data_IF_370678326448
#
_entry.id   IF_370678326448
#
_cell.length_a   1.000
_cell.length_b   1.000
_cell.length_c   1.000
_cell.angle_alpha   90.00
_cell.angle_beta   90.00
_cell.angle_gamma   90.00
#
_symmetry.space_group_name_H-M   'P 1'
#
loop_
_entity.id
_entity.type
_entity.pdbx_description
1 polymer ?
#
# COMPACT_ATOMS: atom_id res chain seq x y z
N UNK A 1 14.51 11.22 23.11
CA UNK A 1 14.41 12.09 22.93
C UNK A 1 14.75 11.80 21.64
N UNK A 2 15.21 11.57 20.96
CA UNK A 2 15.55 11.77 19.83
C UNK A 2 15.05 10.57 19.14
N UNK A 3 14.58 9.52 19.58
CA UNK A 3 14.39 8.37 19.73
C UNK A 3 12.28 8.44 19.42
N UNK A 4 12.27 9.53 19.83
CA UNK A 4 10.50 9.55 19.65
C UNK A 4 10.67 10.37 18.18
N UNK A 5 11.30 11.14 18.20
CA UNK A 5 11.16 11.42 17.05
C UNK A 5 11.00 10.60 15.85
N UNK A 6 12.44 9.80 15.93
CA UNK A 6 12.44 9.36 14.77
C UNK A 6 11.64 8.26 14.52
N UNK A 7 10.15 7.61 15.65
CA UNK A 7 9.47 7.18 15.25
C UNK A 7 8.21 7.61 14.85
N UNK A 8 8.35 8.94 15.05
CA UNK A 8 6.77 9.62 14.83
C UNK A 8 7.58 9.27 13.25
N UNK A 9 8.38 10.17 12.69
CA UNK A 9 8.75 9.97 11.64
C UNK A 9 8.69 8.80 10.49
N UNK A 10 8.69 7.82 11.24
CA UNK A 10 8.34 7.22 10.11
C UNK A 10 7.33 6.48 10.22
N UNK A 11 6.17 6.37 11.18
CA UNK A 11 4.80 6.40 11.25
C UNK A 11 4.50 7.17 10.07
N UNK A 12 5.08 8.35 10.55
CA UNK A 12 3.59 9.87 9.26
C UNK A 12 4.28 9.10 8.18
N UNK A 13 5.74 8.64 7.50
CA UNK A 13 6.07 8.75 6.20
C UNK A 13 5.73 7.37 5.84
N UNK A 14 5.40 6.46 6.57
CA UNK A 14 5.25 5.22 5.94
C UNK A 14 3.41 5.27 5.43
N UNK A 15 3.42 5.01 4.33
CA UNK A 15 2.22 3.99 4.14
C UNK A 15 2.58 3.09 4.18
N UNK A 16 0.85 2.40 4.25
CA UNK A 16 1.27 0.88 4.68
C UNK A 16 1.03 0.81 3.12
N UNK A 17 1.58 -0.72 2.88
CA UNK A 17 1.64 -1.28 2.05
C UNK A 17 0.55 -1.41 0.91
N UNK A 18 -0.54 -1.92 1.78
CA UNK A 18 -2.20 -1.52 1.12
C UNK A 18 -2.23 0.08 0.42
N UNK A 19 -1.57 0.48 1.49
CA UNK A 19 -2.56 2.12 0.75
C UNK A 19 -1.70 2.49 -0.56
N UNK A 20 -0.50 2.04 -0.52
CA UNK A 20 0.41 2.55 -1.55
C UNK A 20 -0.18 1.44 -2.69
N UNK A 21 -0.97 0.22 -2.80
CA UNK A 21 -1.93 -0.88 -3.65
C UNK A 21 -3.02 0.10 -3.98
N UNK A 22 -3.56 0.38 -2.95
CA UNK A 22 -4.67 1.52 -3.28
C UNK A 22 -4.83 2.45 -4.26
N UNK A 23 -3.84 3.33 -3.64
CA UNK A 23 -3.30 4.23 -4.69
C UNK A 23 -2.79 4.08 -6.29
N UNK A 24 -1.80 3.00 -6.26
CA UNK A 24 -1.41 2.67 -7.96
C UNK A 24 -3.44 2.25 -8.27
N UNK A 25 -4.00 1.65 -7.89
CA UNK A 25 -4.61 1.13 -8.35
C UNK A 25 -5.83 2.40 -8.77
N UNK A 26 -6.14 3.19 -8.04
CA UNK A 26 -6.68 4.82 -8.08
C UNK A 26 -5.76 5.45 -9.61
N UNK A 27 -4.77 5.29 -9.70
CA UNK A 27 -3.90 6.19 -10.94
C UNK A 27 -4.11 5.10 -12.03
N UNK A 28 -5.02 3.88 -12.13
CA UNK A 28 -5.35 3.24 -13.18
C UNK A 28 -4.20 2.40 -13.77
N UNK A 29 -3.38 1.90 -12.41
CA UNK A 29 -2.47 0.79 -12.94
C UNK A 29 -3.63 -0.54 -12.75
N UNK A 30 -2.95 -1.18 -13.44
CA UNK A 30 -3.51 -2.78 -13.35
C UNK A 30 -2.79 -3.97 -12.23
N UNK A 31 -3.75 -4.38 -12.22
CA UNK A 31 -3.73 -5.45 -10.81
C UNK A 31 -2.29 -5.93 -11.72
N UNK A 32 -2.17 -6.29 -12.44
CA UNK A 32 -0.29 -7.22 -12.65
C UNK A 32 0.21 -6.40 -12.53
N UNK A 33 0.25 -4.95 -12.90
CA UNK A 33 1.44 -4.07 -12.54
C UNK A 33 1.80 -3.36 -11.23
N UNK A 34 0.75 -3.81 -10.32
CA UNK A 34 0.83 -3.35 -9.28
C UNK A 34 1.68 -4.77 -8.56
N UNK A 35 1.10 -5.43 -8.74
CA UNK A 35 1.71 -7.06 -8.11
C UNK A 35 3.31 -7.28 -8.01
N UNK A 36 3.55 -6.68 -9.38
CA UNK A 36 5.00 -6.49 -9.58
C UNK A 36 5.88 -5.64 -8.87
N UNK A 37 4.84 -4.66 -8.83
CA UNK A 37 5.57 -3.32 -8.34
C UNK A 37 6.00 -3.67 -6.75
N UNK A 38 4.92 -4.00 -6.49
CA UNK A 38 4.85 -4.25 -4.69
C UNK A 38 5.54 -5.52 -4.09
N UNK A 39 5.64 -6.78 -5.57
CA UNK A 39 6.14 -8.00 -5.07
C UNK A 39 5.04 -9.01 -4.28
N UNK A 40 3.70 -9.08 -4.69
CA UNK A 40 2.91 -9.75 -4.00
C UNK A 40 1.82 -10.43 -5.04
N UNK A 41 1.40 -11.36 -4.93
CA UNK A 41 0.89 -12.44 -5.98
C UNK A 41 -0.67 -11.29 -6.59
N UNK A 42 -1.08 -11.22 -7.18
CA UNK A 42 -2.33 -10.72 -8.11
C UNK A 42 -3.42 -11.29 -6.85
N UNK A 43 -3.69 -12.49 -6.54
CA UNK A 43 -4.74 -12.69 -5.73
C UNK A 43 -4.62 -11.93 -4.70
N UNK A 44 -3.39 -11.34 -4.18
CA UNK A 44 -3.65 -10.77 -2.62
C UNK A 44 -3.46 -9.44 -2.91
N UNK A 45 -3.10 -8.88 -4.07
CA UNK A 45 -3.56 -7.35 -4.18
C UNK A 45 -4.98 -7.04 -4.73
N UNK A 46 -5.43 -8.07 -5.31
CA UNK A 46 -6.80 -8.47 -5.54
C UNK A 46 -7.84 -8.24 -4.06
N UNK A 47 -7.53 -8.52 -3.36
CA UNK A 47 -8.03 -9.26 -2.33
C UNK A 47 -8.13 -8.03 -1.35
N UNK A 48 -6.80 -7.27 -1.25
CA UNK A 48 -6.71 -6.02 -0.31
C UNK A 48 -7.33 -4.57 -1.03
N UNK A 49 -7.07 -4.92 -2.96
CA UNK A 49 -8.45 -3.69 -3.22
C UNK A 49 -9.76 -3.65 -2.52
N UNK A 50 -10.04 -5.07 -2.83
CA UNK A 50 -11.41 -5.37 -2.63
C UNK A 50 -11.86 -4.48 -0.88
N UNK A 51 -11.10 -5.13 0.09
CA UNK A 51 -11.42 -5.12 0.88
C UNK A 51 -11.53 -3.38 1.41
N UNK A 52 -10.53 -3.01 0.84
CA UNK A 52 -10.08 -1.35 1.46
C UNK A 52 -11.36 -0.77 0.38
N UNK A 53 -11.90 -1.12 -1.24
CA UNK A 53 -12.88 -0.44 -1.36
C UNK A 53 -14.31 -0.50 -1.02
N UNK A 54 -14.29 -1.34 0.03
CA UNK A 54 -15.28 -1.97 0.43
C UNK A 54 -15.91 -1.30 1.51
N UNK A 55 -14.61 -0.32 2.01
CA UNK A 55 -15.31 0.30 3.14
C UNK A 55 -16.25 1.57 3.37
#
# INVERSE_FOLDING_TARGET
MDKQIEEAVQSENKKSANDDILDMYEMGMSIMEISIKVGKPMGEVEFIIGLMKKR
#
